data_IF_355624564774
#
_entry.id   IF_355624564774
#
_cell.length_a   1.000
_cell.length_b   1.000
_cell.length_c   1.000
_cell.angle_alpha   90.00
_cell.angle_beta   90.00
_cell.angle_gamma   90.00
#
_symmetry.space_group_name_H-M   'P 1'
#
loop_
_entity.id
_entity.type
_entity.pdbx_description
1 polymer ?
#
# COMPACT_ATOMS: atom_id res chain seq x y z
N UNK A 1 22.73 -15.49 61.12
CA UNK A 1 23.51 -15.77 61.87
C UNK A 1 24.42 -16.67 60.68
N UNK A 2 25.47 -16.69 60.41
CA UNK A 2 26.97 -17.42 59.81
C UNK A 2 26.75 -18.72 59.04
N UNK A 3 27.40 -18.73 58.04
CA UNK A 3 28.36 -18.75 57.54
C UNK A 3 29.56 -20.15 57.98
N UNK A 4 29.59 -21.35 56.47
CA UNK A 4 30.57 -21.51 55.94
C UNK A 4 31.73 -22.31 56.95
N UNK A 5 32.31 -23.12 56.99
CA UNK A 5 33.34 -23.45 55.49
C UNK A 5 33.52 -25.36 55.42
N UNK A 6 34.01 -25.96 54.32
CA UNK A 6 34.62 -26.46 53.74
C UNK A 6 35.01 -26.81 53.00
N UNK A 7 36.80 -27.08 51.79
CA UNK A 7 36.58 -27.48 50.69
C UNK A 7 37.96 -28.37 50.94
N UNK A 8 38.28 -29.07 49.93
CA UNK A 8 39.62 -29.70 49.44
C UNK A 8 39.12 -30.40 48.22
N UNK A 9 39.11 -30.50 46.92
CA UNK A 9 40.44 -30.65 45.92
C UNK A 9 41.13 -31.77 46.22
N UNK A 10 41.28 -32.66 44.88
CA UNK A 10 41.90 -32.68 43.18
C UNK A 10 41.72 -33.74 42.42
N UNK A 11 41.89 -34.35 41.44
CA UNK A 11 42.62 -33.49 40.32
C UNK A 11 41.96 -33.61 39.19
N UNK A 12 42.99 -33.04 38.05
CA UNK A 12 42.34 -32.90 36.76
C UNK A 12 42.84 -33.66 35.56
N UNK A 13 42.59 -34.00 34.75
CA UNK A 13 42.98 -34.62 34.03
C UNK A 13 42.79 -34.27 32.66
N UNK A 14 43.80 -34.04 31.51
CA UNK A 14 43.45 -32.93 30.54
C UNK A 14 42.78 -34.07 29.49
N UNK A 15 42.22 -33.10 28.49
CA UNK A 15 41.25 -33.75 27.76
C UNK A 15 42.26 -33.29 26.36
N UNK A 16 43.01 -34.40 25.66
CA UNK A 16 43.54 -34.12 24.12
C UNK A 16 42.33 -33.54 22.69
N UNK A 17 42.94 -32.82 22.48
CA UNK A 17 42.45 -32.28 21.19
C UNK A 17 42.63 -33.15 20.03
N UNK A 18 42.38 -33.42 18.64
CA UNK A 18 42.35 -34.13 17.40
C UNK A 18 43.12 -33.08 16.57
N UNK A 19 44.38 -33.52 15.94
CA UNK A 19 45.03 -33.22 14.99
C UNK A 19 44.20 -32.04 13.69
N UNK A 20 45.17 -31.02 13.67
CA UNK A 20 44.85 -30.40 12.19
C UNK A 20 45.27 -31.17 10.99
N UNK A 21 44.03 -30.98 9.94
CA UNK A 21 44.58 -31.43 9.11
C UNK A 21 45.25 -30.58 8.13
N UNK A 22 46.55 -30.60 7.63
CA UNK A 22 47.51 -30.40 6.35
C UNK A 22 46.57 -29.47 5.66
N UNK A 23 46.51 -28.06 5.32
CA UNK A 23 46.26 -27.87 3.81
C UNK A 23 47.24 -27.60 2.84
N UNK A 24 47.50 -28.09 1.72
CA UNK A 24 48.75 -28.04 1.05
C UNK A 24 48.05 -26.41 0.61
N UNK A 25 49.41 -25.83 0.60
CA UNK A 25 49.76 -24.46 -0.44
C UNK A 25 50.21 -25.00 -1.90
N UNK A 26 50.01 -24.72 -2.66
CA UNK A 26 51.11 -24.93 -4.11
C UNK A 26 51.54 -23.52 -4.27
N UNK A 27 53.17 -23.43 -4.10
CA UNK A 27 53.88 -22.66 -4.77
C UNK A 27 53.89 -22.29 -6.32
N UNK A 28 54.16 -21.16 -6.79
CA UNK A 28 54.80 -20.14 -7.72
C UNK A 28 54.44 -20.81 -9.62
N UNK A 29 54.95 -20.13 -10.06
CA UNK A 29 54.88 -18.50 -10.67
C UNK A 29 54.41 -18.22 -11.80
N UNK A 30 54.60 -17.05 -11.77
CA UNK A 30 53.86 -15.79 -13.26
C UNK A 30 54.34 -14.51 -13.47
N UNK A 31 55.02 -13.86 -13.19
CA UNK A 31 55.35 -12.14 -13.41
C UNK A 31 53.94 -11.91 -14.75
N UNK A 32 53.82 -11.20 -14.72
CA UNK A 32 53.47 -10.06 -15.93
C UNK A 32 52.89 -9.01 -15.19
N UNK A 33 53.24 -7.54 -15.72
CA UNK A 33 52.80 -6.17 -16.61
C UNK A 33 51.27 -5.57 -15.93
N UNK A 34 51.59 -4.47 -15.12
CA UNK A 34 50.58 -3.41 -15.40
C UNK A 34 50.45 -2.48 -16.62
N UNK A 35 49.64 -2.87 -17.51
CA UNK A 35 49.41 -2.09 -18.41
C UNK A 35 47.74 -1.31 -18.01
N UNK A 36 47.83 0.14 -18.21
CA UNK A 36 47.15 1.73 -18.21
C UNK A 36 46.35 0.95 -19.37
N UNK A 37 44.68 1.21 -19.18
CA UNK A 37 44.02 2.04 -20.14
C UNK A 37 42.80 2.36 -19.29
N UNK A 38 42.98 3.69 -19.34
CA UNK A 38 42.19 5.06 -19.12
C UNK A 38 41.71 4.88 -20.84
N UNK A 39 40.42 4.42 -20.68
CA UNK A 39 39.84 5.30 -22.00
C UNK A 39 38.94 6.73 -21.64
N UNK A 40 39.78 7.69 -21.95
CA UNK A 40 38.71 9.10 -21.91
C UNK A 40 38.26 9.49 -23.25
N UNK A 41 36.83 9.29 -23.38
CA UNK A 41 36.52 10.12 -23.84
C UNK A 41 35.22 11.44 -23.85
N UNK A 42 36.36 12.30 -23.80
CA UNK A 42 35.94 13.63 -24.60
C UNK A 42 34.68 14.30 -24.66
N UNK A 43 35.16 15.44 -23.51
CA UNK A 43 33.69 16.64 -23.44
C UNK A 43 34.28 17.39 -24.65
N UNK A 44 33.19 17.82 -25.61
CA UNK A 44 32.95 18.89 -26.17
C UNK A 44 31.98 19.56 -26.38
N UNK A 45 32.20 21.00 -25.70
CA UNK A 45 30.97 21.56 -25.81
C UNK A 45 30.60 22.58 -27.08
N UNK A 46 29.28 22.69 -27.21
CA UNK A 46 28.33 24.13 -27.53
C UNK A 46 27.65 23.78 -27.93
N UNK A 47 25.79 24.38 -28.08
CA UNK A 47 24.89 25.52 -28.59
C UNK A 47 23.59 24.50 -29.33
N UNK A 48 22.47 24.04 -28.74
CA UNK A 48 21.80 25.28 -29.49
C UNK A 48 20.54 25.22 -28.17
N UNK A 49 20.07 26.59 -27.83
CA UNK A 49 19.23 27.22 -27.31
C UNK A 49 17.92 26.96 -28.03
N UNK A 50 17.09 25.57 -27.13
CA UNK A 50 15.57 25.61 -27.54
C UNK A 50 14.75 26.34 -26.47
N UNK A 51 14.40 27.31 -27.33
CA UNK A 51 13.34 28.45 -26.77
C UNK A 51 11.84 27.88 -26.82
N UNK A 52 11.16 27.46 -25.84
CA UNK A 52 9.54 27.46 -25.92
C UNK A 52 9.58 28.91 -26.41
N UNK A 53 8.64 28.44 -27.22
CA UNK A 53 7.67 29.63 -27.62
C UNK A 53 5.98 29.20 -27.75
N UNK A 54 5.47 29.90 -27.20
CA UNK A 54 3.71 29.70 -26.82
C UNK A 54 3.60 30.69 -27.81
N UNK A 55 2.72 30.47 -28.77
CA UNK A 55 1.80 31.05 -29.82
C UNK A 55 0.23 30.86 -29.42
N UNK A 56 0.24 32.02 -29.11
CA UNK A 56 -1.89 32.23 -28.77
C UNK A 56 -1.87 32.82 -30.21
N UNK A 57 -3.23 32.20 -29.89
CA UNK A 57 -4.07 32.54 -31.52
C UNK A 57 -4.88 33.79 -31.04
N UNK A 58 -4.61 34.46 -32.28
CA UNK A 58 -5.02 35.86 -32.56
C UNK A 58 -6.45 35.56 -33.87
N UNK A 59 -7.30 36.57 -33.42
CA UNK A 59 -8.32 36.24 -34.44
C UNK A 59 -8.17 37.34 -35.90
N UNK A 60 -8.79 36.62 -36.93
CA UNK A 60 -8.74 37.96 -38.10
C UNK A 60 -10.43 37.43 -38.33
N UNK A 61 -11.60 38.83 -38.73
CA UNK A 61 -10.97 40.08 -39.32
C UNK A 61 -12.08 40.35 -39.48
N UNK A 62 -12.46 41.72 -38.99
CA UNK A 62 -13.52 42.75 -40.07
C UNK A 62 -13.50 43.27 -41.12
N UNK A 63 -14.62 43.16 -41.93
CA UNK A 63 -15.14 43.72 -43.00
C UNK A 63 -14.62 45.11 -43.30
N UNK A 64 -14.80 45.95 -44.39
CA UNK A 64 -16.26 45.77 -45.52
C UNK A 64 -16.02 46.17 -47.00
N UNK A 65 -17.29 45.47 -47.86
CA UNK A 65 -18.02 47.16 -49.05
C UNK A 65 -19.25 45.84 -49.14
N UNK A 66 -20.05 46.69 -49.99
CA UNK A 66 -21.36 46.09 -50.36
C UNK A 66 -21.46 47.44 -51.64
N UNK A 67 -22.31 46.45 -52.75
CA UNK A 67 -23.80 46.89 -52.44
C UNK A 67 -24.27 45.90 -53.59
N UNK A 68 -25.74 45.65 -53.41
CA UNK A 68 -27.22 45.49 -54.11
C UNK A 68 -27.37 44.49 -55.30
N UNK A 69 -28.33 43.97 -55.10
CA UNK A 69 -29.53 43.71 -56.34
C UNK A 69 -30.34 42.90 -55.33
N UNK A 70 -31.74 42.78 -54.62
CA UNK A 70 -32.96 43.39 -55.61
C UNK A 70 -33.46 42.18 -56.32
N UNK A 71 -34.59 41.83 -55.71
CA UNK A 71 -35.80 41.35 -55.95
C UNK A 71 -36.46 40.25 -55.35
N UNK A 72 -37.55 40.92 -54.87
CA UNK A 72 -39.32 39.95 -54.26
C UNK A 72 -39.56 39.23 -53.31
N UNK A 73 -40.11 39.92 -51.94
CA UNK A 73 -41.33 39.45 -51.57
C UNK A 73 -42.33 38.42 -52.20
N UNK A 74 -42.62 37.31 -51.02
CA UNK A 74 -43.59 36.69 -51.14
C UNK A 74 -43.75 36.51 -49.58
N UNK A 75 -44.87 37.38 -49.42
CA UNK A 75 -45.85 36.99 -47.68
C UNK A 75 -46.54 35.78 -47.50
N UNK A 76 -46.55 35.71 -46.21
CA UNK A 76 -47.45 34.76 -45.17
C UNK A 76 -46.97 33.38 -44.75
N UNK A 77 -47.67 33.45 -43.51
CA UNK A 77 -47.39 33.92 -42.61
C UNK A 77 -46.98 33.19 -41.40
N UNK A 78 -46.85 33.80 -40.16
CA UNK A 78 -45.93 33.09 -38.63
C UNK A 78 -46.59 31.94 -38.64
N UNK A 79 -45.86 31.23 -38.42
CA UNK A 79 -46.38 29.94 -37.58
C UNK A 79 -45.42 29.59 -36.00
N UNK A 80 -45.72 29.81 -35.14
CA UNK A 80 -45.17 30.03 -33.80
C UNK A 80 -44.74 28.43 -33.73
N UNK A 81 -43.46 28.38 -33.58
CA UNK A 81 -42.45 27.02 -33.15
C UNK A 81 -42.21 27.52 -31.59
N UNK A 82 -42.89 26.74 -31.24
CA UNK A 82 -42.82 26.25 -29.76
C UNK A 82 -41.13 26.02 -29.55
N UNK A 83 -40.24 26.54 -28.55
CA UNK A 83 -38.46 26.13 -28.42
C UNK A 83 -38.49 24.60 -28.16
N UNK A 84 -38.03 23.80 -28.98
CA UNK A 84 -37.35 22.39 -28.44
C UNK A 84 -37.12 22.17 -27.53
N UNK A 85 -37.31 21.86 -26.07
CA UNK A 85 -37.21 21.67 -24.85
C UNK A 85 -36.66 19.86 -24.79
N UNK A 86 -35.64 20.01 -25.49
CA UNK A 86 -35.04 18.45 -25.75
C UNK A 86 -33.82 18.43 -25.71
N UNK A 87 -33.07 18.75 -24.83
CA UNK A 87 -31.88 18.37 -24.12
C UNK A 87 -31.76 17.75 -22.85
N UNK A 88 -32.85 17.04 -22.23
CA UNK A 88 -32.52 15.94 -21.62
C UNK A 88 -32.03 14.45 -21.39
N UNK A 89 -32.69 14.03 -22.49
CA UNK A 89 -32.76 12.88 -23.47
C UNK A 89 -30.75 12.43 -23.81
N UNK A 90 -29.85 13.02 -24.20
CA UNK A 90 -29.10 13.32 -24.46
C UNK A 90 -27.89 12.97 -23.27
N UNK A 91 -28.02 13.49 -21.92
CA UNK A 91 -27.20 13.34 -20.83
C UNK A 91 -27.49 11.95 -20.02
N UNK A 92 -28.59 11.47 -20.04
CA UNK A 92 -29.74 10.35 -19.65
C UNK A 92 -28.84 9.04 -20.24
N UNK A 93 -28.62 9.27 -21.75
CA UNK A 93 -28.11 7.70 -22.75
C UNK A 93 -26.63 7.24 -22.21
N UNK A 94 -25.79 8.45 -22.41
CA UNK A 94 -24.21 8.27 -22.40
C UNK A 94 -23.73 7.68 -20.54
N UNK A 95 -24.65 7.87 -19.72
CA UNK A 95 -24.08 7.42 -18.19
C UNK A 95 -24.15 5.75 -17.87
N UNK A 96 -26.00 5.68 -19.03
CA UNK A 96 -25.82 3.98 -18.64
C UNK A 96 -24.34 3.65 -19.69
N UNK A 97 -24.27 3.53 -20.83
CA UNK A 97 -23.23 3.17 -21.51
C UNK A 97 -21.99 3.01 -20.95
N UNK A 98 -21.73 4.47 -19.75
CA UNK A 98 -20.77 4.79 -19.24
C UNK A 98 -20.62 3.62 -18.39
N UNK A 99 -21.46 3.09 -17.28
CA UNK A 99 -21.65 2.64 -16.44
C UNK A 99 -21.67 1.18 -16.85
N UNK A 100 -21.77 0.59 -17.49
CA UNK A 100 -21.88 -0.88 -18.45
C UNK A 100 -20.64 -1.17 -18.96
N UNK A 101 -19.71 -0.13 -19.76
CA UNK A 101 -18.34 -0.28 -20.07
C UNK A 101 -17.64 -0.68 -18.76
N UNK A 102 -17.96 0.42 -17.96
CA UNK A 102 -16.96 0.20 -16.09
C UNK A 102 -17.81 -1.20 -16.12
N UNK A 103 -18.57 -1.52 -15.52
CA UNK A 103 -19.29 -3.13 -15.25
C UNK A 103 -18.16 -4.33 -16.03
N UNK A 104 -18.65 -4.19 -17.21
CA UNK A 104 -18.04 -5.44 -18.55
C UNK A 104 -16.17 -5.24 -17.90
N UNK A 105 -15.70 -3.95 -18.06
CA UNK A 105 -14.11 -3.88 -17.60
C UNK A 105 -13.90 -4.53 -16.23
N UNK A 106 -14.81 -4.59 -15.44
CA UNK A 106 -14.63 -5.39 -14.31
C UNK A 106 -14.71 -6.53 -14.14
N UNK A 107 -15.44 -6.81 -14.85
CA UNK A 107 -15.68 -8.15 -15.25
C UNK A 107 -14.62 -9.10 -16.02
N UNK A 108 -14.07 -8.61 -17.02
CA UNK A 108 -12.99 -8.70 -17.83
C UNK A 108 -11.72 -8.98 -16.54
N UNK A 109 -11.61 -7.69 -15.93
CA UNK A 109 -10.08 -7.37 -15.09
C UNK A 109 -10.66 -9.04 -14.21
N UNK A 110 -11.73 -8.92 -13.51
CA UNK A 110 -12.05 -10.30 -12.56
C UNK A 110 -11.66 -11.23 -13.24
N UNK A 111 -12.04 -11.77 -14.82
CA UNK A 111 -11.64 -12.66 -15.33
C UNK A 111 -10.05 -13.00 -15.67
N UNK A 112 -9.31 -12.15 -15.58
CA UNK A 112 -7.86 -12.19 -15.21
C UNK A 112 -7.16 -12.77 -14.47
N UNK A 113 -6.35 -14.05 -14.80
CA UNK A 113 -5.82 -14.88 -13.55
C UNK A 113 -4.37 -14.36 -13.77
N UNK A 114 -3.78 -14.36 -12.22
CA UNK A 114 -2.24 -14.08 -12.27
C UNK A 114 -1.61 -15.95 -12.32
N UNK A 115 -0.43 -15.76 -13.31
CA UNK A 115 0.44 -16.97 -13.57
C UNK A 115 1.31 -17.00 -12.56
N UNK A 116 1.28 -18.18 -10.54
CA UNK A 116 2.66 -17.52 -10.05
C UNK A 116 3.05 -19.02 -10.34
N UNK A 117 4.32 -18.91 -10.00
CA UNK A 117 5.58 -19.92 -9.89
C UNK A 117 5.57 -21.34 -8.51
N UNK A 118 4.90 -20.24 -7.54
CA UNK A 118 4.70 -20.43 -6.09
C UNK A 118 3.57 -22.09 -5.87
N UNK A 119 3.80 -23.02 -4.95
CA UNK A 119 2.97 -23.71 -4.16
C UNK A 119 1.88 -23.09 -3.34
N UNK A 120 1.27 -23.84 -2.80
CA UNK A 120 0.26 -23.26 -1.65
C UNK A 120 0.78 -23.21 -0.21
N UNK A 121 1.80 -24.06 -0.22
CA UNK A 121 2.45 -24.47 1.16
C UNK A 121 3.36 -23.04 1.25
N UNK A 122 3.87 -22.61 -0.36
CA UNK A 122 4.81 -21.25 -0.13
C UNK A 122 4.15 -20.14 0.61
N UNK A 123 2.57 -20.28 -0.33
CA UNK A 123 1.53 -19.25 0.53
C UNK A 123 1.47 -19.15 2.01
N UNK A 124 1.21 -20.27 2.37
CA UNK A 124 1.00 -20.80 3.78
C UNK A 124 2.07 -20.34 4.87
N UNK A 125 3.57 -20.70 4.43
CA UNK A 125 4.77 -20.22 4.95
C UNK A 125 4.93 -19.32 5.05
N UNK A 126 4.79 -18.12 3.93
CA UNK A 126 5.03 -17.03 4.17
C UNK A 126 3.99 -16.15 4.93
N UNK A 127 2.86 -16.63 4.51
CA UNK A 127 1.65 -15.96 5.51
C UNK A 127 2.03 -15.72 7.29
N UNK A 128 2.19 -17.31 7.47
CA UNK A 128 2.08 -17.67 9.18
C UNK A 128 4.31 -16.74 9.72
N UNK A 129 4.96 -17.27 8.33
CA UNK A 129 5.83 -16.27 9.21
C UNK A 129 6.05 -14.91 9.58
N UNK A 130 4.94 -14.26 8.46
CA UNK A 130 5.06 -12.63 8.48
C UNK A 130 3.86 -12.35 9.74
N UNK A 131 2.59 -13.36 9.93
CA UNK A 131 2.11 -12.65 11.08
C UNK A 131 2.56 -13.53 12.42
N UNK A 132 3.33 -14.47 12.19
CA UNK A 132 4.68 -15.05 13.41
C UNK A 132 5.31 -13.36 13.78
N UNK A 133 6.31 -12.76 12.95
CA UNK A 133 7.17 -11.74 12.86
C UNK A 133 6.47 -10.82 13.35
N UNK A 134 5.33 -10.32 12.99
CA UNK A 134 4.40 -9.34 13.23
C UNK A 134 3.93 -9.19 15.18
N UNK A 135 3.71 -10.63 15.23
CA UNK A 135 3.58 -10.85 16.55
C UNK A 135 4.36 -10.85 17.61
N UNK A 136 5.50 -11.32 17.21
CA UNK A 136 7.01 -11.61 17.73
C UNK A 136 7.49 -9.66 17.96
N UNK A 137 8.04 -9.30 16.81
CA UNK A 137 8.58 -7.92 16.83
C UNK A 137 7.67 -6.99 18.08
N UNK A 138 5.97 -6.91 17.78
CA UNK A 138 5.49 -6.27 18.38
C UNK A 138 5.42 -6.37 19.72
N UNK A 139 5.07 -7.92 19.80
CA UNK A 139 4.61 -7.90 21.65
C UNK A 139 6.05 -8.90 22.69
N UNK A 140 6.93 -8.81 21.88
CA UNK A 140 8.62 -9.63 22.84
C UNK A 140 9.17 -8.69 22.10
N UNK A 141 10.31 -8.73 20.95
CA UNK A 141 11.42 -8.30 20.52
C UNK A 141 11.39 -6.68 20.64
N UNK A 142 10.44 -5.60 20.84
CA UNK A 142 10.52 -4.34 20.99
C UNK A 142 10.54 -3.96 22.11
N UNK A 143 9.39 -4.67 23.16
CA UNK A 143 9.14 -4.38 24.85
C UNK A 143 10.36 -4.76 25.49
N UNK A 144 10.89 -5.58 25.01
CA UNK A 144 12.01 -6.29 25.68
C UNK A 144 13.40 -5.27 25.57
N UNK A 145 13.56 -5.24 23.79
CA UNK A 145 14.36 -3.96 24.26
C UNK A 145 14.27 -2.61 24.54
N UNK A 146 13.24 -2.18 24.27
CA UNK A 146 12.98 -0.96 25.38
C UNK A 146 13.04 -1.59 27.25
N UNK A 147 12.90 -2.39 27.46
CA UNK A 147 13.10 -2.96 28.87
C UNK A 147 14.67 -2.93 29.02
N UNK A 148 15.21 -3.75 28.32
CA UNK A 148 16.87 -3.44 28.21
C UNK A 148 17.54 -2.08 28.27
N UNK A 149 17.17 -1.20 27.20
CA UNK A 149 17.48 0.06 27.46
C UNK A 149 16.88 1.01 28.40
N UNK A 150 15.98 0.75 29.17
CA UNK A 150 15.80 1.11 30.77
C UNK A 150 14.20 1.96 30.74
N UNK A 151 14.06 2.13 29.05
CA UNK A 151 12.21 2.30 28.93
C UNK A 151 11.68 2.00 29.60
N UNK A 152 10.21 2.55 29.93
CA UNK A 152 8.83 1.90 29.98
C UNK A 152 7.95 2.79 29.28
N UNK A 153 7.02 2.11 28.01
CA UNK A 153 6.59 2.66 27.23
C UNK A 153 5.76 3.46 27.75
N UNK A 154 5.29 3.21 29.24
CA UNK A 154 4.05 4.31 30.10
C UNK A 154 4.80 5.36 30.92
N UNK A 155 6.48 5.81 30.53
CA UNK A 155 7.44 6.76 31.82
C UNK A 155 7.39 7.56 29.78
N UNK A 156 7.14 6.91 29.13
CA UNK A 156 7.19 7.90 27.70
C UNK A 156 5.96 8.77 27.38
N UNK A 157 6.57 10.55 26.78
CA UNK A 157 5.98 11.08 26.46
C UNK A 157 4.82 11.31 25.32
N UNK A 158 3.72 11.36 25.13
CA UNK A 158 3.07 11.19 23.84
C UNK A 158 3.96 11.66 22.54
N UNK A 159 4.60 12.25 22.35
CA UNK A 159 5.74 12.14 21.71
C UNK A 159 6.92 10.63 21.35
N UNK A 160 6.89 10.56 22.56
CA UNK A 160 8.14 9.30 22.82
C UNK A 160 7.77 7.95 22.47
N UNK A 161 5.87 7.83 22.76
CA UNK A 161 5.17 6.79 22.57
C UNK A 161 4.53 7.00 20.80
N UNK A 162 4.62 8.40 20.03
CA UNK A 162 4.10 8.13 19.17
C UNK A 162 5.58 7.82 18.08
N UNK A 163 6.89 7.82 18.52
CA UNK A 163 7.78 7.75 17.53
C UNK A 163 8.35 6.42 18.24
N UNK A 164 7.92 5.47 19.63
CA UNK A 164 8.23 4.41 19.88
C UNK A 164 7.66 3.30 18.62
N UNK A 165 6.21 3.64 18.27
CA UNK A 165 4.71 3.14 17.68
C UNK A 165 5.45 3.04 15.84
N UNK A 166 5.77 4.23 15.72
CA UNK A 166 6.63 4.07 14.45
C UNK A 166 7.90 3.54 14.34
N UNK A 167 9.23 3.23 15.10
CA UNK A 167 9.81 2.85 15.05
C UNK A 167 9.50 1.27 14.87
N UNK A 168 8.06 0.53 15.78
CA UNK A 168 7.86 -0.23 15.88
C UNK A 168 7.31 -0.75 15.03
N UNK A 169 6.60 -0.04 14.37
CA UNK A 169 5.75 0.10 12.90
C UNK A 169 6.75 -0.30 11.42
N UNK A 170 7.93 0.69 11.27
CA UNK A 170 9.23 0.88 10.29
C UNK A 170 9.79 -0.89 10.42
N UNK A 171 10.10 -1.20 11.72
CA UNK A 171 10.80 -2.85 12.17
C UNK A 171 9.99 -3.79 11.36
N UNK A 172 8.67 -4.21 11.75
CA UNK A 172 7.65 -4.64 11.37
C UNK A 172 7.55 -5.32 9.56
N UNK A 173 7.03 -3.82 9.23
CA UNK A 173 6.96 -3.70 7.50
C UNK A 173 8.56 -4.21 6.99
N UNK A 174 9.65 -3.77 7.65
CA UNK A 174 11.00 -3.94 6.97
C UNK A 174 11.10 -5.71 7.21
N UNK A 175 10.65 -6.25 7.97
CA UNK A 175 10.70 -7.58 8.51
C UNK A 175 10.23 -8.50 7.97
N UNK A 176 8.63 -7.84 7.34
CA UNK A 176 7.76 -8.44 6.34
C UNK A 176 7.87 -8.92 5.32
N UNK A 177 8.69 -7.21 4.36
CA UNK A 177 9.17 -7.41 3.47
C UNK A 177 10.43 -7.84 3.40
N UNK A 178 11.44 -8.50 4.33
CA UNK A 178 12.25 -9.05 4.19
C UNK A 178 12.04 -10.92 4.50
N UNK A 179 11.18 -11.09 4.82
CA UNK A 179 10.47 -12.46 5.03
C UNK A 179 9.85 -12.68 3.32
N UNK A 180 9.18 -11.82 2.54
CA UNK A 180 8.69 -11.95 1.39
C UNK A 180 10.08 -12.37 0.76
N UNK A 181 10.61 -11.31 0.71
CA UNK A 181 11.85 -11.55 -0.67
C UNK A 181 12.91 -12.56 -0.04
N UNK A 182 13.15 -12.71 1.00
CA UNK A 182 13.21 -14.49 1.44
C UNK A 182 12.87 -15.78 0.47
N UNK A 183 11.55 -15.63 0.81
CA UNK A 183 10.69 -16.94 0.71
C UNK A 183 11.14 -16.86 -1.30
N UNK A 184 10.92 -15.50 -1.88
CA UNK A 184 10.54 -15.35 -3.21
C UNK A 184 11.85 -15.54 -3.97
N UNK A 185 13.01 -15.27 -3.03
CA UNK A 185 14.05 -15.20 -4.09
C UNK A 185 14.95 -16.58 -4.63
N UNK A 186 13.87 -17.77 -4.48
CA UNK A 186 14.08 -19.12 -5.10
C UNK A 186 13.21 -18.94 -6.88
N UNK A 187 11.97 -18.04 -6.71
CA UNK A 187 11.46 -18.13 -7.69
C UNK A 187 11.74 -17.04 -8.89
N UNK A 188 13.08 -16.12 -8.49
CA UNK A 188 13.31 -15.03 -9.47
C UNK A 188 13.89 -15.59 -10.84
N UNK A 189 13.63 -14.76 -12.26
CA UNK A 189 12.97 -13.43 -12.14
C UNK A 189 11.35 -13.46 -12.06
N UNK A 190 10.50 -12.91 -11.03
CA UNK A 190 9.16 -12.63 -11.01
C UNK A 190 9.06 -11.84 -11.92
N UNK A 191 7.49 -12.37 -12.52
CA UNK A 191 7.05 -11.59 -13.74
C UNK A 191 6.85 -9.96 -13.67
N UNK A 192 7.09 -8.97 -14.57
CA UNK A 192 6.92 -7.47 -14.58
C UNK A 192 5.51 -6.86 -14.00
N UNK A 193 4.43 -7.72 -14.17
CA UNK A 193 3.51 -7.20 -13.95
C UNK A 193 2.92 -7.44 -12.08
N UNK A 194 3.87 -7.99 -11.67
CA UNK A 194 3.33 -8.36 -10.47
C UNK A 194 3.59 -7.38 -9.16
N UNK A 195 4.65 -6.97 -9.30
CA UNK A 195 5.18 -5.65 -8.07
C UNK A 195 5.18 -4.48 -8.51
N UNK A 196 4.14 -4.10 -9.60
CA UNK A 196 4.14 -2.74 -10.29
C UNK A 196 3.47 -1.42 -9.76
N UNK A 197 4.64 -0.82 -10.05
CA UNK A 197 4.27 0.46 -8.91
C UNK A 197 4.57 1.56 -10.71
N UNK A 198 3.33 2.13 -11.10
CA UNK A 198 2.90 3.30 -11.67
C UNK A 198 2.54 4.50 -11.60
N UNK A 199 2.66 5.46 -11.25
CA UNK A 199 1.98 6.89 -11.77
C UNK A 199 1.31 7.23 -12.86
N UNK A 200 1.80 6.87 -13.75
CA UNK A 200 0.75 6.99 -15.19
C UNK A 200 -0.21 5.47 -15.31
N UNK A 201 -1.50 6.14 -15.53
CA UNK A 201 -2.50 5.10 -16.16
C UNK A 201 -3.58 5.98 -15.80
N UNK A 202 -5.17 5.31 -15.84
CA UNK A 202 -6.59 5.82 -15.69
C UNK A 202 -6.59 5.36 -14.05
N UNK A 203 -6.15 5.26 -13.12
CA UNK A 203 -6.51 4.16 -12.07
C UNK A 203 -6.96 5.35 -11.26
N UNK A 204 -6.81 6.67 -11.28
CA UNK A 204 -6.92 7.81 -10.69
C UNK A 204 -8.55 7.68 -10.45
N UNK A 205 -9.20 7.48 -11.36
CA UNK A 205 -10.80 7.47 -11.54
C UNK A 205 -11.10 6.12 -10.50
N UNK A 206 -10.42 4.80 -10.52
CA UNK A 206 -10.67 3.66 -9.92
C UNK A 206 -10.59 4.42 -8.05
N UNK A 207 -10.00 4.80 -8.14
CA UNK A 207 -8.99 5.49 -6.45
C UNK A 207 -10.67 6.13 -6.22
N UNK A 208 -10.82 7.28 -7.11
CA UNK A 208 -11.77 8.34 -6.48
C UNK A 208 -13.07 7.53 -6.81
N UNK A 209 -13.66 6.38 -7.65
CA UNK A 209 -14.51 5.47 -7.00
C UNK A 209 -14.77 4.61 -6.03
N UNK A 210 -13.88 4.03 -5.47
CA UNK A 210 -13.25 3.52 -4.15
C UNK A 210 -13.38 4.74 -3.08
N UNK A 211 -13.21 5.99 -3.51
CA UNK A 211 -13.41 7.16 -1.44
C UNK A 211 -15.22 7.31 -1.67
N UNK A 212 -15.75 7.21 -3.05
CA UNK A 212 -17.63 7.09 -3.09
C UNK A 212 -17.74 5.85 -1.91
N UNK A 213 -17.03 4.98 -1.91
CA UNK A 213 -17.65 4.05 -1.12
C UNK A 213 -17.58 4.21 0.73
N UNK A 214 -16.41 5.28 0.73
CA UNK A 214 -16.71 5.40 2.48
C UNK A 214 -17.54 5.39 3.51
N UNK A 215 -18.51 6.05 3.02
CA UNK A 215 -19.84 6.23 3.43
C UNK A 215 -20.67 4.66 3.99
N UNK A 216 -20.49 3.93 3.14
CA UNK A 216 -20.98 2.74 3.18
C UNK A 216 -20.12 1.72 3.54
N UNK A 217 -19.04 1.90 3.96
CA UNK A 217 -17.93 1.27 4.83
C UNK A 217 -18.17 1.86 5.95
N UNK A 218 -18.17 3.04 6.23
CA UNK A 218 -19.07 3.56 8.09
C UNK A 218 -19.74 3.16 8.02
N UNK A 219 -21.34 2.69 7.74
CA UNK A 219 -22.77 2.50 7.63
C UNK A 219 -22.16 0.84 8.11
N UNK A 220 -21.45 -0.16 7.10
CA UNK A 220 -21.43 -0.96 7.72
C UNK A 220 -20.24 -1.24 9.23
N UNK A 221 -19.72 -0.45 9.30
CA UNK A 221 -19.20 -0.20 10.88
C UNK A 221 -19.79 -0.11 11.73
N UNK A 222 -20.66 0.80 11.42
CA UNK A 222 -22.18 1.15 12.77
C UNK A 222 -22.97 -0.19 12.59
N UNK A 223 -23.03 -1.08 11.69
CA UNK A 223 -24.11 -2.34 11.28
C UNK A 223 -23.24 -3.30 12.33
N UNK A 224 -22.16 -3.10 12.12
CA UNK A 224 -21.02 -3.98 13.04
C UNK A 224 -21.31 -3.90 14.52
N UNK A 225 -21.01 -2.29 14.90
CA UNK A 225 -21.07 -2.44 16.02
C UNK A 225 -22.11 -2.39 17.08
N UNK A 226 -23.82 -2.54 15.97
CA UNK A 226 -25.20 -2.62 16.44
C UNK A 226 -25.39 -4.06 16.59
N UNK A 227 -24.63 -5.13 15.80
CA UNK A 227 -24.46 -6.35 15.76
C UNK A 227 -23.92 -7.35 17.13
N UNK A 228 -22.57 -6.67 17.54
CA UNK A 228 -21.75 -7.31 18.87
C UNK A 228 -21.45 -5.38 19.34
N UNK A 229 -22.79 -5.64 20.11
CA UNK A 229 -23.12 -4.00 21.33
C UNK A 229 -21.84 -4.94 22.60
N UNK A 230 -20.83 -4.12 23.11
CA UNK A 230 -19.85 -5.12 24.00
C UNK A 230 -20.47 -5.29 25.75
N UNK A 231 -20.33 -6.96 25.44
CA UNK A 231 -19.99 -7.16 27.04
C UNK A 231 -18.60 -6.00 27.25
N UNK A 232 -19.31 -5.52 28.41
CA UNK A 232 -18.10 -4.13 28.84
C UNK A 232 -16.96 -3.96 28.98
N UNK A 233 -15.73 -3.98 27.97
CA UNK A 233 -14.62 -4.38 27.72
C UNK A 233 -14.02 -3.51 29.24
N UNK A 234 -13.39 -4.56 29.63
CA UNK A 234 -12.30 -3.97 30.67
C UNK A 234 -11.84 -2.56 30.77
N UNK A 235 -11.29 -1.54 31.28
CA UNK A 235 -10.99 -0.39 31.63
C UNK A 235 -10.29 -0.10 30.08
N UNK A 236 -10.47 -0.51 28.94
CA UNK A 236 -9.75 -0.27 28.05
C UNK A 236 -8.54 0.82 28.01
N UNK A 237 -7.16 0.83 28.46
CA UNK A 237 -6.18 1.88 28.38
C UNK A 237 -6.48 2.52 26.97
N UNK A 238 -6.94 3.56 26.58
CA UNK A 238 -7.21 4.50 25.39
C UNK A 238 -6.10 4.22 24.23
N UNK A 239 -6.31 3.67 23.08
CA UNK A 239 -5.36 3.27 22.15
C UNK A 239 -3.99 4.55 22.10
N UNK A 240 -2.92 4.77 22.66
CA UNK A 240 -2.19 5.31 22.15
C UNK A 240 -2.07 6.50 21.46
N UNK A 241 -2.87 6.47 20.53
CA UNK A 241 -3.35 7.39 19.47
C UNK A 241 -4.47 8.09 19.61
N UNK A 242 -5.76 7.57 20.53
CA UNK A 242 -6.20 8.36 20.34
C UNK A 242 -6.04 9.47 22.16
N UNK A 243 -4.92 8.80 23.22
CA UNK A 243 -4.80 9.63 24.15
C UNK A 243 -3.43 10.87 24.05
N UNK A 244 -2.90 10.38 22.61
CA UNK A 244 -2.26 11.54 22.04
C UNK A 244 -3.07 12.52 21.14
N UNK A 245 -4.29 11.81 20.72
CA UNK A 245 -5.34 12.87 20.28
C UNK A 245 -6.14 14.14 20.76
N UNK A 246 -6.53 13.05 22.37
CA UNK A 246 -7.03 13.80 23.67
C UNK A 246 -5.67 14.90 24.36
N UNK A 247 -4.46 14.46 23.94
CA UNK A 247 -3.80 15.37 24.66
C UNK A 247 -3.55 16.29 23.33
N UNK A 248 -4.18 16.43 22.45
CA UNK A 248 -3.53 17.34 21.44
C UNK A 248 -2.48 18.04 20.59
N UNK A 249 -1.21 16.69 21.13
CA UNK A 249 0.30 17.08 20.53
C UNK A 249 0.55 17.52 19.66
N UNK A 250 0.71 18.09 18.82
CA UNK A 250 0.81 18.46 16.85
C UNK A 250 1.81 17.20 16.43
N UNK A 251 2.97 17.18 17.22
CA UNK A 251 3.79 16.08 17.13
C UNK A 251 3.53 14.90 17.12
N UNK A 252 2.99 14.10 18.18
CA UNK A 252 2.55 12.88 18.49
C UNK A 252 1.35 12.48 17.53
N UNK A 253 0.82 13.32 17.25
CA UNK A 253 -0.52 13.87 16.14
C UNK A 253 0.15 13.50 14.67
N UNK A 254 1.27 13.94 14.40
CA UNK A 254 1.48 14.16 12.89
C UNK A 254 2.09 12.68 12.92
N UNK A 255 3.16 12.08 14.12
CA UNK A 255 3.85 10.81 13.93
C UNK A 255 2.93 9.67 13.66
N UNK A 256 1.78 9.48 13.98
CA UNK A 256 0.74 8.70 14.46
C UNK A 256 -0.22 8.75 13.03
N UNK A 257 -0.41 9.69 12.17
CA UNK A 257 -0.93 9.96 10.71
C UNK A 257 0.30 9.47 10.09
N UNK A 258 1.37 9.75 10.41
CA UNK A 258 2.47 8.86 9.23
C UNK A 258 2.29 7.62 8.91
N UNK A 259 2.25 6.66 10.55
CA UNK A 259 2.53 5.40 11.18
C UNK A 259 1.33 4.76 10.51
N UNK A 260 0.00 5.52 10.34
CA UNK A 260 -1.54 4.86 10.59
C UNK A 260 -2.02 5.41 8.97
N UNK A 261 -1.51 6.06 8.21
CA UNK A 261 -1.86 6.88 7.37
C UNK A 261 -1.10 6.16 5.76
N UNK A 262 0.34 6.32 6.29
CA UNK A 262 1.10 5.52 5.17
C UNK A 262 2.08 3.90 5.27
N UNK A 263 2.79 4.61 6.26
CA UNK A 263 3.54 2.64 6.45
C UNK A 263 2.72 1.89 7.00
N UNK A 264 2.01 1.77 7.56
CA UNK A 264 0.67 0.26 7.58
C UNK A 264 0.29 0.05 6.13
N UNK A 265 -0.57 1.19 5.39
CA UNK A 265 -0.71 0.64 3.89
C UNK A 265 0.12 0.48 3.05
N UNK A 266 0.93 0.84 3.19
CA UNK A 266 2.37 0.43 2.41
C UNK A 266 2.96 -1.21 2.42
N UNK A 267 2.98 -1.36 3.56
CA UNK A 267 3.15 -2.75 3.75
C UNK A 267 2.45 -3.96 4.19
N UNK A 268 1.31 -3.35 4.38
CA UNK A 268 0.02 -4.26 4.11
C UNK A 268 -0.79 -4.56 2.70
N UNK A 269 -0.70 -3.58 2.00
CA UNK A 269 -0.76 -4.08 0.65
C UNK A 269 0.04 -4.48 -0.28
N UNK A 270 1.22 -4.65 -0.05
CA UNK A 270 3.12 -5.38 -0.57
C UNK A 270 2.07 -7.06 -0.08
N UNK A 271 1.55 -7.43 1.17
CA UNK A 271 1.14 -8.74 1.26
C UNK A 271 0.20 -8.99 1.05
N UNK A 272 -0.54 -7.97 1.07
CA UNK A 272 -2.15 -8.74 1.29
C UNK A 272 -2.57 -8.68 -0.87
N UNK A 273 -1.90 -7.33 -1.67
CA UNK A 273 -2.69 -7.16 -2.80
C UNK A 273 -1.47 -7.59 -4.01
N UNK A 274 0.09 -7.29 -3.27
CA UNK A 274 0.78 -7.34 -3.92
C UNK A 274 1.22 -9.45 -4.04
N UNK A 275 1.64 -9.83 -2.55
CA UNK A 275 1.50 -11.39 -2.69
C UNK A 275 0.44 -12.51 -2.53
N UNK A 276 -0.88 -12.07 -1.33
CA UNK A 276 -1.83 -13.07 -1.24
C UNK A 276 -2.38 -12.94 -2.32
N UNK A 277 -3.36 -12.09 -2.21
CA UNK A 277 -4.06 -12.17 -3.85
C UNK A 277 -3.90 -12.77 -5.23
N UNK A 278 -2.94 -12.09 -5.67
CA UNK A 278 -2.36 -12.81 -6.68
C UNK A 278 -2.23 -14.45 -6.43
N UNK A 279 -1.17 -14.89 -5.49
CA UNK A 279 -0.99 -16.08 -5.19
C UNK A 279 -2.17 -16.96 -5.05
N UNK A 280 -3.13 -16.35 -4.38
CA UNK A 280 -4.63 -17.22 -4.14
C UNK A 280 -5.49 -17.22 -5.62
N UNK A 281 -5.43 -16.62 -6.81
CA UNK A 281 -5.81 -16.93 -8.20
C UNK A 281 -5.44 -17.78 -8.72
N UNK A 282 -4.13 -18.50 -8.58
CA UNK A 282 -3.69 -19.96 -8.87
C UNK A 282 -5.04 -20.76 -9.14
N UNK A 283 -5.45 -20.92 -7.44
CA UNK A 283 -6.20 -21.96 -7.17
C UNK A 283 -7.65 -21.86 -7.04
N UNK A 284 -8.33 -20.66 -7.26
CA UNK A 284 -9.61 -19.69 -7.49
C UNK A 284 -9.85 -19.09 -8.31
N UNK A 285 -10.62 -18.91 -8.54
CA UNK A 285 -11.31 -17.42 -9.74
C UNK A 285 -11.08 -16.23 -8.63
N UNK A 286 -11.09 -14.89 -9.33
CA UNK A 286 -10.65 -13.88 -8.88
C UNK A 286 -11.66 -12.99 -7.73
N UNK A 287 -12.75 -12.95 -7.96
CA UNK A 287 -13.62 -13.03 -7.24
C UNK A 287 -13.50 -13.72 -6.05
N UNK A 288 -13.39 -14.74 -5.83
CA UNK A 288 -13.32 -15.56 -4.52
C UNK A 288 -12.29 -15.52 -4.00
N UNK A 289 -10.55 -14.88 -4.92
CA UNK A 289 -9.17 -14.54 -4.45
C UNK A 289 -9.42 -12.91 -3.74
N UNK A 290 -10.02 -12.16 -4.40
CA UNK A 290 -10.62 -10.59 -3.61
C UNK A 290 -11.40 -11.29 -2.41
N UNK A 291 -12.37 -12.30 -2.11
CA UNK A 291 -12.91 -12.51 -0.69
C UNK A 291 -12.20 -13.11 -0.12
N UNK A 292 -11.47 -13.81 -0.23
CA UNK A 292 -10.29 -14.96 0.58
C UNK A 292 -9.15 -13.64 1.37
N UNK A 293 -8.80 -13.09 0.33
CA UNK A 293 -7.64 -11.98 1.01
C UNK A 293 -8.17 -10.73 1.76
N UNK A 294 -9.77 -10.36 1.57
CA UNK A 294 -10.36 -9.30 1.75
C UNK A 294 -10.12 -10.41 3.94
N UNK A 295 -10.56 -11.44 3.56
CA UNK A 295 -10.91 -11.78 5.23
C UNK A 295 -10.05 -11.89 5.89
N UNK A 296 -8.55 -12.57 5.09
CA UNK A 296 -7.38 -12.82 5.51
C UNK A 296 -7.05 -11.32 6.67
N UNK A 297 -6.89 -10.14 5.30
CA UNK A 297 -6.34 -8.91 5.76
C UNK A 297 -7.43 -8.14 7.15
N UNK A 298 -8.48 -8.58 7.05
CA UNK A 298 -9.70 -8.36 8.30
C UNK A 298 -9.01 -9.05 9.63
N UNK A 299 -9.12 -10.19 9.22
CA UNK A 299 -8.64 -10.99 10.76
C UNK A 299 -7.31 -10.79 11.14
N UNK A 300 -6.25 -10.52 10.38
CA UNK A 300 -5.08 -9.78 11.10
C UNK A 300 -5.00 -9.04 11.66
N UNK A 301 -6.34 -8.02 12.08
CA UNK A 301 -6.22 -6.50 12.61
C UNK A 301 -7.01 -7.46 14.21
N UNK A 302 -6.98 -8.54 14.22
CA UNK A 302 -7.38 -9.01 15.36
C UNK A 302 -8.59 -8.23 16.21
N UNK A 303 -9.58 -7.64 15.33
CA UNK A 303 -10.87 -7.10 15.86
C UNK A 303 -12.05 -7.12 15.58
N UNK A 304 -12.67 -8.25 15.80
CA UNK A 304 -14.33 -8.35 15.71
C UNK A 304 -15.05 -7.25 15.56
N UNK A 305 -14.88 -6.21 16.21
CA UNK A 305 -15.68 -4.93 15.67
C UNK A 305 -15.50 -4.33 14.34
N UNK A 306 -14.15 -4.35 14.11
CA UNK A 306 -13.50 -3.49 12.79
C UNK A 306 -14.03 -4.82 11.24
N UNK A 307 -14.25 -6.18 12.31
CA UNK A 307 -14.26 -7.05 10.83
C UNK A 307 -15.21 -7.20 9.46
N UNK A 308 -16.25 -6.51 9.86
CA UNK A 308 -16.76 -6.09 8.77
C UNK A 308 -16.73 -5.27 8.06
N UNK A 309 -16.51 -4.39 8.24
CA UNK A 309 -15.84 -2.89 7.75
C UNK A 309 -14.80 -3.10 6.46
N UNK A 310 -13.58 -3.76 7.50
CA UNK A 310 -12.40 -3.72 6.68
C UNK A 310 -12.44 -4.95 6.01
N UNK A 311 -13.69 -6.39 5.73
CA UNK A 311 -13.78 -7.15 4.75
C UNK A 311 -14.24 -6.35 3.92
N UNK A 312 -15.34 -5.76 3.94
CA UNK A 312 -15.81 -4.70 2.71
C UNK A 312 -14.94 -3.85 2.03
N UNK A 313 -14.14 -2.89 2.96
CA UNK A 313 -12.99 -2.03 2.42
C UNK A 313 -11.70 -3.05 1.67
N UNK A 314 -11.56 -4.03 1.99
CA UNK A 314 -10.67 -4.83 1.64
C UNK A 314 -11.34 -5.56 0.44
N UNK A 315 -12.20 -5.86 -0.06
CA UNK A 315 -12.46 -6.05 -1.26
C UNK A 315 -12.55 -5.10 -2.27
N UNK A 316 -13.02 -3.71 -2.25
CA UNK A 316 -13.23 -2.34 -2.91
C UNK A 316 -11.24 -2.22 -3.12
N UNK A 317 -10.64 -2.75 -2.34
CA UNK A 317 -9.23 -2.32 -2.60
C UNK A 317 -8.75 -3.31 -3.77
N UNK A 318 -8.85 -4.86 -3.41
CA UNK A 318 -9.09 -5.89 -4.43
C UNK A 318 -9.26 -5.43 -5.83
N UNK A 319 -10.53 -5.08 -5.84
CA UNK A 319 -10.85 -4.73 -7.37
C UNK A 319 -10.34 -3.76 -7.66
N UNK A 320 -10.46 -2.60 -6.84
CA UNK A 320 -9.03 -1.21 -8.03
C UNK A 320 -7.88 -2.16 -8.13
N UNK A 321 -6.92 -2.98 -7.01
CA UNK A 321 -5.87 -3.63 -7.59
C UNK A 321 -5.61 -4.49 -8.58
N UNK A 322 -6.99 -5.13 -9.00
CA UNK A 322 -7.25 -6.33 -9.73
C UNK A 322 -7.39 -5.36 -11.12
N UNK A 323 -8.17 -4.99 -11.28
CA UNK A 323 -8.37 -3.61 -12.67
C UNK A 323 -7.14 -3.02 -13.04
N UNK A 324 -6.58 -2.32 -11.97
CA UNK A 324 -5.38 -1.54 -12.41
C UNK A 324 -3.77 -2.22 -12.25
N UNK A 325 -4.19 -3.40 -11.99
CA UNK A 325 -2.64 -3.98 -12.17
C UNK A 325 -1.25 -3.07 -11.35
N UNK A 326 -1.66 -2.70 -10.41
CA UNK A 326 -0.78 -1.40 -9.86
C UNK A 326 -0.94 -1.35 -8.83
N UNK A 327 0.33 -1.07 -7.89
CA UNK A 327 -0.42 -0.99 -6.42
C UNK A 327 -0.68 -0.08 -6.06
N UNK A 328 -0.01 1.25 -6.43
CA UNK A 328 0.17 2.55 -6.12
C UNK A 328 -1.39 2.87 -5.96
N UNK A 329 -2.77 2.26 -6.85
CA UNK A 329 -4.09 2.80 -6.36
C UNK A 329 -4.66 2.19 -5.41
N UNK A 330 -4.51 1.35 -4.65
CA UNK A 330 -5.21 0.46 -3.35
C UNK A 330 -4.27 0.97 -2.54
N UNK A 331 -2.80 1.11 -2.14
CA UNK A 331 -2.01 1.86 -1.51
C UNK A 331 -3.00 3.23 -1.38
N UNK A 332 -2.90 3.70 -1.97
CA UNK A 332 -3.58 5.50 -2.05
C UNK A 332 -4.79 5.65 -0.98
N UNK A 333 -5.70 4.42 -2.06
CA UNK A 333 -6.55 4.74 -1.24
C UNK A 333 -7.16 4.25 -0.13
N UNK A 334 -5.97 2.59 0.04
CA UNK A 334 -5.87 2.79 1.83
C UNK A 334 -5.39 3.55 2.66
N UNK A 335 -4.54 4.46 2.42
CA UNK A 335 -4.27 5.41 2.98
C UNK A 335 -5.18 6.68 3.05
N UNK A 336 -6.10 6.95 2.06
CA UNK A 336 -6.96 8.05 2.49
C UNK A 336 -7.92 7.74 3.23
N UNK A 337 -8.08 6.17 3.11
CA UNK A 337 -9.18 5.69 4.02
C UNK A 337 -8.85 5.83 5.72
N UNK A 338 -7.88 5.34 5.75
CA UNK A 338 -6.94 5.45 7.39
C UNK A 338 -6.75 6.93 7.54
N UNK A 339 -6.38 7.60 6.29
CA UNK A 339 -6.34 8.90 6.89
C UNK A 339 -7.83 9.74 7.32
N UNK A 340 -8.65 9.68 6.68
CA UNK A 340 -10.18 9.33 6.64
C UNK A 340 -10.66 9.21 8.14
N UNK A 341 -10.20 8.31 8.40
CA UNK A 341 -10.91 7.95 9.81
C UNK A 341 -9.91 8.30 11.22
N UNK A 342 -8.57 8.82 10.53
CA UNK A 342 -7.89 9.43 12.00
C UNK A 342 -8.44 11.44 11.79
N UNK A 343 -8.54 11.43 10.81
CA UNK A 343 -9.02 13.18 10.59
C UNK A 343 -10.92 13.03 11.27
N UNK A 344 -11.64 11.99 11.23
CA UNK A 344 -13.11 11.99 12.05
C UNK A 344 -12.79 12.04 13.52
N UNK A 345 -11.78 10.93 13.93
CA UNK A 345 -11.67 10.77 15.35
C UNK A 345 -10.44 12.49 15.96
N UNK A 346 -10.06 13.27 15.21
CA UNK A 346 -9.64 14.62 15.81
C UNK A 346 -10.57 15.63 15.88
N UNK A 347 -12.02 15.05 15.35
CA UNK A 347 -13.08 16.29 15.49
C UNK A 347 -13.88 16.01 16.91
#
# INVERSE_FOLDING_TARGET
MLSSYCSLSLPQRPILAPPLSKVRIPNRPGTFSLTRSSRIFESNPNLTKNKWKIAFFRHEGFSPENPKSEYIEHFLPEELVEPEFDKSSACKRDWKSTLQEAADAVLRAVGSRWTVPWTAETILQVMLLWVAAFWFIGSWMIPFAAHMAGFSKESLTFRGQALFSLVTDVTEGLAGIAILHRCLSQFHPLPSDWFKFSLKGKWHFDVVLGCLMFPVVNRLSQFNLNLLPLMPSTPVTLSSVEQSILARDPVAMALYAIVVSICAPVWEEIVFRGFLLPSLTKYMPVWCAILVSSVAFSLAHFNVQRMLPLIFLGMVMGVVFVRSRNLLPSMLLHSLWNGFVFLDLMR
#
